data_IF_548970396538
#
_entry.id   IF_548970396538
#
_cell.length_a   1.000
_cell.length_b   1.000
_cell.length_c   1.000
_cell.angle_alpha   90.00
_cell.angle_beta   90.00
_cell.angle_gamma   90.00
#
_symmetry.space_group_name_H-M   'P 1'
#
loop_
_entity.id
_entity.type
_entity.pdbx_description
1 polymer ?
#
# COMPACT_ATOMS: atom_id res chain seq x y z
N UNK A 1 3.83 -3.39 -32.42
CA UNK A 1 4.22 -2.45 -31.78
C UNK A 1 5.02 -1.42 -32.32
N UNK A 2 4.65 -0.06 -32.99
CA UNK A 2 5.47 1.01 -33.42
C UNK A 2 6.63 1.07 -32.41
N UNK A 3 7.87 1.11 -32.96
CA UNK A 3 9.17 1.35 -32.41
C UNK A 3 9.05 3.04 -32.01
N UNK A 4 9.19 3.01 -30.79
CA UNK A 4 9.19 4.87 -30.52
C UNK A 4 10.21 5.37 -30.82
N UNK A 5 10.98 6.55 -31.30
CA UNK A 5 11.66 6.96 -32.31
C UNK A 5 12.47 7.89 -30.80
N UNK A 6 13.78 7.93 -31.29
CA UNK A 6 14.44 8.73 -29.86
C UNK A 6 13.95 9.63 -29.50
N UNK A 7 13.31 10.64 -30.20
CA UNK A 7 12.33 11.64 -29.93
C UNK A 7 11.47 12.00 -29.13
N UNK A 8 10.59 10.62 -28.94
CA UNK A 8 9.62 10.21 -27.90
C UNK A 8 10.09 10.14 -26.82
N UNK A 9 11.38 10.05 -26.41
CA UNK A 9 11.87 9.34 -25.41
C UNK A 9 12.88 10.81 -24.25
N UNK A 10 12.80 11.72 -24.53
CA UNK A 10 12.62 12.94 -24.21
C UNK A 10 11.44 13.80 -23.32
N UNK A 11 10.44 13.18 -23.95
CA UNK A 11 9.22 13.73 -23.75
C UNK A 11 8.82 13.32 -21.88
N UNK A 12 9.17 12.25 -21.84
CA UNK A 12 8.55 11.76 -20.29
C UNK A 12 9.84 11.55 -19.86
N UNK A 13 10.33 11.88 -18.28
CA UNK A 13 11.18 11.18 -17.60
C UNK A 13 10.76 9.69 -17.32
N UNK A 14 12.05 8.98 -17.46
CA UNK A 14 12.11 7.13 -17.32
C UNK A 14 11.32 6.89 -16.03
N UNK A 15 10.62 5.97 -16.36
CA UNK A 15 9.50 5.24 -15.47
C UNK A 15 7.96 6.19 -15.31
N UNK A 16 7.97 7.27 -15.88
CA UNK A 16 6.59 7.66 -16.36
C UNK A 16 6.06 7.08 -17.64
N UNK A 17 4.71 6.80 -18.31
CA UNK A 17 4.36 6.88 -19.60
C UNK A 17 3.02 6.83 -19.37
N UNK A 18 2.71 7.27 -20.86
CA UNK A 18 0.87 7.31 -21.05
C UNK A 18 0.43 6.22 -21.47
N UNK A 19 -0.32 5.89 -20.51
CA UNK A 19 -1.79 5.08 -20.63
C UNK A 19 -2.56 5.04 -21.85
N UNK A 20 -2.20 4.55 -22.78
CA UNK A 20 -2.91 4.83 -24.12
C UNK A 20 -4.14 3.41 -24.39
N UNK A 21 -5.33 3.88 -24.85
CA UNK A 21 -6.28 2.90 -24.95
C UNK A 21 -5.56 1.59 -26.43
N UNK A 22 -6.06 0.34 -26.03
CA UNK A 22 -7.06 0.23 -24.80
C UNK A 22 -6.56 0.14 -23.31
N UNK A 23 -5.16 0.18 -23.07
CA UNK A 23 -4.90 -0.26 -21.99
C UNK A 23 -5.21 0.82 -20.68
N UNK A 24 -5.57 2.21 -20.94
CA UNK A 24 -6.26 2.99 -19.99
C UNK A 24 -7.54 2.87 -19.60
N UNK A 25 -8.69 2.13 -20.65
CA UNK A 25 -9.87 1.59 -20.56
C UNK A 25 -10.04 0.04 -19.93
N UNK A 26 -8.84 -0.94 -20.00
CA UNK A 26 -8.88 -1.66 -18.93
C UNK A 26 -8.59 -1.24 -17.20
N UNK A 27 -7.60 -0.48 -17.22
CA UNK A 27 -7.50 -0.38 -15.95
C UNK A 27 -8.80 0.37 -15.45
N UNK A 28 -9.74 1.24 -15.95
CA UNK A 28 -10.97 1.92 -15.95
C UNK A 28 -11.75 0.66 -15.28
N UNK A 29 -11.76 -0.45 -16.26
CA UNK A 29 -12.84 -1.45 -15.96
C UNK A 29 -12.36 -2.18 -14.62
N UNK A 30 -10.90 -2.44 -14.50
CA UNK A 30 -10.04 -3.17 -12.90
C UNK A 30 -10.74 -2.33 -11.77
N UNK A 31 -10.65 -0.76 -11.97
CA UNK A 31 -10.88 -0.15 -10.74
C UNK A 31 -12.45 -0.22 -10.30
N UNK A 32 -12.91 -0.04 -11.74
CA UNK A 32 -14.26 -0.05 -10.99
C UNK A 32 -14.88 -1.54 -10.81
N UNK A 33 -14.79 -2.68 -11.10
CA UNK A 33 -14.86 -3.81 -10.58
C UNK A 33 -14.61 -3.92 -9.32
N UNK A 34 -13.39 -3.55 -8.57
CA UNK A 34 -12.68 -3.45 -7.27
C UNK A 34 -13.37 -2.53 -6.30
N UNK A 35 -13.67 -1.57 -6.91
CA UNK A 35 -14.42 -0.66 -5.73
C UNK A 35 -15.75 -0.52 -6.05
N UNK A 36 -16.34 -1.81 -6.89
CA UNK A 36 -17.78 -1.97 -6.53
C UNK A 36 -17.83 -3.26 -5.62
N UNK A 37 -17.37 -3.91 -5.50
CA UNK A 37 -16.83 -4.96 -4.53
C UNK A 37 -16.80 -3.90 -3.20
N UNK A 38 -15.65 -3.37 -2.94
CA UNK A 38 -15.59 -2.66 -2.08
C UNK A 38 -16.84 -2.08 -1.12
N UNK A 39 -17.46 -1.16 -2.15
CA UNK A 39 -18.62 -0.67 -1.93
C UNK A 39 -19.85 -1.47 -1.21
N UNK A 40 -19.98 -2.46 -2.12
CA UNK A 40 -20.99 -3.37 -1.80
C UNK A 40 -20.65 -4.61 -0.29
N UNK A 41 -18.77 -4.63 -0.06
CA UNK A 41 -18.84 -4.73 1.55
C UNK A 41 -19.19 -3.66 2.60
N UNK A 42 -19.59 -2.69 2.05
CA UNK A 42 -19.95 -0.92 2.89
C UNK A 42 -18.31 -0.68 3.73
N UNK A 43 -17.69 -0.75 2.29
CA UNK A 43 -16.15 0.38 2.58
C UNK A 43 -16.55 1.94 1.75
N UNK A 44 -16.98 2.98 2.92
CA UNK A 44 -17.15 4.28 2.32
C UNK A 44 -15.83 4.71 1.66
N UNK A 45 -16.02 5.60 0.41
CA UNK A 45 -14.72 6.09 -0.46
C UNK A 45 -14.17 7.16 0.31
N UNK A 46 -13.31 7.35 0.58
CA UNK A 46 -12.29 8.66 0.81
C UNK A 46 -11.05 8.68 -0.52
N UNK A 47 -10.89 9.92 -0.76
CA UNK A 47 -9.69 10.86 -2.27
C UNK A 47 -9.42 11.62 -1.22
N UNK A 48 -7.91 11.35 -0.73
CA UNK A 48 -7.15 12.40 -0.33
C UNK A 48 -6.21 13.05 -1.25
N UNK A 49 -5.63 14.01 -1.54
CA UNK A 49 -5.16 15.02 -2.31
C UNK A 49 -3.77 14.07 -2.20
N UNK A 50 -3.58 14.32 -3.90
CA UNK A 50 -2.19 13.30 -4.15
C UNK A 50 -0.70 14.64 -3.70
N UNK A 51 -0.89 15.29 -2.98
CA UNK A 51 0.17 16.35 -2.32
C UNK A 51 0.02 16.91 -1.13
N UNK A 52 1.03 16.38 -0.02
CA UNK A 52 0.74 16.54 1.37
C UNK A 52 2.07 17.52 1.69
N UNK A 53 1.61 17.86 2.94
CA UNK A 53 3.03 18.36 3.83
C UNK A 53 4.05 16.76 3.77
N UNK A 54 5.04 17.11 3.60
CA UNK A 54 6.16 16.12 3.64
C UNK A 54 5.83 15.13 4.78
N UNK A 55 6.26 16.20 5.90
CA UNK A 55 5.92 15.52 7.61
C UNK A 55 4.55 15.03 7.81
N UNK A 56 3.99 15.61 7.04
CA UNK A 56 2.44 14.69 7.23
C UNK A 56 2.82 13.22 6.87
N UNK A 57 3.37 12.80 5.55
CA UNK A 57 3.29 11.63 4.97
C UNK A 57 4.11 10.64 5.84
N UNK A 58 5.27 11.52 6.04
CA UNK A 58 6.51 10.58 6.32
C UNK A 58 6.49 10.31 7.88
N UNK A 59 5.53 10.83 8.93
CA UNK A 59 4.91 10.49 10.12
C UNK A 59 4.48 9.21 10.37
N UNK A 60 3.87 8.71 9.36
CA UNK A 60 2.53 7.88 9.08
C UNK A 60 3.24 6.48 8.26
N UNK A 61 4.10 6.56 7.92
CA UNK A 61 5.34 5.38 7.23
C UNK A 61 6.02 5.00 7.87
N UNK A 62 5.66 3.71 7.95
CA UNK A 62 6.77 3.14 9.13
C UNK A 62 7.83 2.52 8.36
N UNK A 63 9.07 3.01 8.45
CA UNK A 63 9.70 1.70 7.51
C UNK A 63 10.04 2.56 6.39
N UNK A 64 9.48 3.84 5.76
CA UNK A 64 9.57 4.06 4.33
C UNK A 64 10.33 5.51 4.70
N UNK A 65 11.69 5.51 3.80
CA UNK A 65 12.22 6.62 4.38
C UNK A 65 11.71 7.47 3.55
N UNK A 66 12.05 8.99 3.76
CA UNK A 66 11.42 10.24 3.04
C UNK A 66 11.91 10.40 1.95
N UNK A 67 13.44 9.38 1.41
CA UNK A 67 14.06 9.70 0.35
C UNK A 67 13.17 9.27 -0.47
N UNK A 68 12.40 8.51 -0.63
CA UNK A 68 11.59 7.99 -1.78
C UNK A 68 10.32 8.52 -2.06
N UNK A 69 10.32 9.53 -1.95
CA UNK A 69 9.23 10.66 -1.90
C UNK A 69 9.82 11.97 -3.18
N UNK A 70 8.87 12.19 -4.28
CA UNK A 70 8.67 13.33 -5.00
C UNK A 70 8.61 14.57 -3.87
N UNK A 71 9.32 15.54 -3.92
CA UNK A 71 9.43 16.54 -2.62
C UNK A 71 9.56 17.85 -3.60
N UNK A 72 8.98 18.76 -3.17
CA UNK A 72 9.36 20.02 -3.64
C UNK A 72 8.74 21.53 -2.72
N UNK A 73 9.41 22.50 -2.77
CA UNK A 73 8.64 23.43 -2.14
C UNK A 73 7.08 24.05 -2.56
N UNK A 74 6.18 24.66 -1.52
CA UNK A 74 5.28 25.32 -1.94
C UNK A 74 5.43 26.34 -1.98
N UNK A 75 4.89 27.24 -3.34
CA UNK A 75 5.54 28.66 -3.37
C UNK A 75 4.52 29.41 -2.61
N UNK A 76 3.43 29.18 -2.37
CA UNK A 76 2.86 29.63 -1.26
C UNK A 76 3.22 30.01 0.21
N UNK A 77 3.14 28.45 0.92
CA UNK A 77 3.13 28.71 2.40
C UNK A 77 5.12 28.73 2.22
N UNK A 78 5.87 28.64 1.56
CA UNK A 78 7.14 28.07 1.35
C UNK A 78 7.37 26.78 2.64
N UNK A 79 6.81 25.58 3.04
CA UNK A 79 6.54 24.18 3.17
C UNK A 79 6.83 23.23 2.26
N UNK A 80 7.73 22.41 2.94
CA UNK A 80 8.19 21.31 1.97
C UNK A 80 6.63 20.40 2.07
N UNK A 81 6.62 20.07 0.53
CA UNK A 81 5.64 19.39 0.11
C UNK A 81 5.93 17.75 -0.41
N UNK A 82 5.05 17.13 -0.63
CA UNK A 82 5.84 15.60 -1.52
C UNK A 82 4.57 14.82 -1.65
N UNK A 83 4.32 14.61 -3.21
CA UNK A 83 3.74 13.54 -3.98
C UNK A 83 3.47 12.18 -3.00
N UNK A 84 2.65 11.49 -2.67
CA UNK A 84 2.02 10.53 -2.05
C UNK A 84 2.52 9.60 -2.76
N UNK A 85 3.26 8.71 -2.12
CA UNK A 85 3.97 7.16 -2.97
C UNK A 85 3.23 5.90 -2.26
N UNK A 86 2.01 6.29 -0.92
CA UNK A 86 1.03 5.30 -0.75
C UNK A 86 0.12 6.20 -0.29
N UNK A 87 -1.02 5.53 -0.14
CA UNK A 87 -2.29 5.92 0.16
C UNK A 87 -2.90 6.01 2.00
N UNK A 88 -2.12 4.47 1.93
CA UNK A 88 -2.78 3.74 3.06
C UNK A 88 -2.40 4.76 4.44
N UNK A 89 -0.89 5.49 4.34
CA UNK A 89 -1.28 6.92 5.70
C UNK A 89 -1.64 7.55 5.87
N UNK A 90 -2.28 8.19 4.39
CA UNK A 90 -3.26 9.37 4.21
C UNK A 90 -4.54 9.14 5.07
N UNK A 91 -5.36 7.67 4.67
CA UNK A 91 -6.28 6.92 5.26
C UNK A 91 -6.45 6.97 6.83
N UNK A 92 -5.59 6.61 7.18
CA UNK A 92 -4.83 6.59 8.80
C UNK A 92 -4.54 7.81 9.27
N UNK A 93 -4.58 8.69 8.53
CA UNK A 93 -4.90 10.41 9.00
C UNK A 93 -6.38 10.95 9.18
N UNK A 94 -7.17 10.37 7.77
CA UNK A 94 -8.14 10.66 8.05
C UNK A 94 -9.14 10.27 8.69
N UNK A 95 -8.74 8.87 9.28
CA UNK A 95 -9.18 8.11 10.51
C UNK A 95 -9.18 8.85 11.77
N UNK A 96 -7.95 9.26 11.70
CA UNK A 96 -7.21 9.88 13.27
C UNK A 96 -7.66 11.04 13.51
N UNK A 97 -8.38 12.24 12.46
CA UNK A 97 -8.45 13.69 12.19
C UNK A 97 -10.06 13.35 11.63
N UNK A 98 -10.17 13.51 10.75
CA UNK A 98 -11.72 13.89 10.01
C UNK A 98 -12.89 13.21 10.63
N UNK A 99 -12.47 12.04 10.96
CA UNK A 99 -13.08 10.87 11.30
C UNK A 99 -12.53 10.30 12.96
N UNK A 100 -12.32 11.40 13.28
CA UNK A 100 -11.76 10.72 14.70
C UNK A 100 -13.03 10.42 15.87
N UNK A 101 -14.17 11.20 15.62
CA UNK A 101 -15.35 10.74 15.96
C UNK A 101 -16.56 9.96 15.53
N UNK A 102 -15.90 9.27 14.22
CA UNK A 102 -17.03 8.30 14.00
C UNK A 102 -16.98 7.08 14.68
N UNK A 103 -18.20 6.50 14.41
CA UNK A 103 -18.19 4.73 15.11
C UNK A 103 -16.84 4.60 14.36
N UNK A 104 -16.50 2.87 15.29
CA UNK A 104 -15.90 2.00 14.98
C UNK A 104 -16.55 0.76 14.68
N UNK A 105 -16.07 -0.20 14.05
CA UNK A 105 -15.01 0.09 13.06
C UNK A 105 -15.03 0.61 11.88
N UNK A 106 -14.49 1.30 11.48
CA UNK A 106 -14.33 2.11 9.97
C UNK A 106 -13.76 1.40 9.19
N UNK A 107 -14.85 0.78 7.81
CA UNK A 107 -14.33 0.27 6.63
C UNK A 107 -14.19 1.71 5.20
N UNK A 108 -12.90 1.78 4.94
CA UNK A 108 -12.64 2.78 3.79
C UNK A 108 -11.60 2.31 2.81
N UNK A 109 -12.45 2.99 1.70
CA UNK A 109 -11.70 2.33 0.78
C UNK A 109 -11.24 3.37 -0.44
N UNK A 110 -9.94 3.56 -0.97
CA UNK A 110 -9.74 4.30 -1.98
C UNK A 110 -8.93 3.80 -3.46
N UNK A 111 -9.38 4.27 -4.31
CA UNK A 111 -8.17 4.10 -5.38
C UNK A 111 -7.93 5.57 -6.43
N UNK A 112 -6.19 5.38 -6.45
CA UNK A 112 -5.58 6.69 -6.58
C UNK A 112 -3.70 6.77 -7.21
N UNK A 113 -4.12 7.30 -7.71
CA UNK A 113 -2.26 7.54 -8.41
C UNK A 113 -1.16 7.40 -7.09
N UNK A 114 -0.31 6.72 -7.26
CA UNK A 114 0.88 7.14 -6.25
C UNK A 114 2.14 7.13 -7.39
N UNK A 115 3.38 7.90 -6.77
CA UNK A 115 4.45 7.86 -7.59
C UNK A 115 5.65 7.89 -6.50
N UNK A 116 6.56 7.40 -7.02
CA UNK A 116 7.86 6.68 -6.27
C UNK A 116 8.71 7.06 -7.52
N UNK A 117 9.94 7.73 -6.55
CA UNK A 117 11.19 8.48 -7.37
C UNK A 117 11.90 7.12 -8.23
N UNK A 118 11.77 5.86 -7.85
CA UNK A 118 12.24 4.83 -8.64
C UNK A 118 11.37 3.85 -8.05
N UNK A 119 11.12 2.88 -9.17
CA UNK A 119 10.80 1.88 -9.73
C UNK A 119 10.91 0.17 -8.62
N UNK A 120 10.56 -0.24 -8.26
CA UNK A 120 10.87 -1.82 -7.64
C UNK A 120 11.58 -3.07 -8.70
N UNK A 121 12.44 -3.22 -7.91
CA UNK A 121 13.38 -4.34 -8.77
C UNK A 121 13.19 -3.93 -10.43
N UNK A 122 12.43 -5.02 -10.69
CA UNK A 122 12.64 -5.19 -12.58
C UNK A 122 11.44 -4.80 -13.26
N UNK A 123 10.44 -3.60 -12.47
CA UNK A 123 9.75 -2.67 -12.90
C UNK A 123 9.91 -1.18 -12.66
N UNK A 124 10.45 -0.44 -13.62
CA UNK A 124 10.96 0.62 -13.82
C UNK A 124 9.85 1.37 -13.61
N UNK A 125 8.44 0.97 -13.36
CA UNK A 125 6.95 2.19 -13.30
C UNK A 125 6.94 2.91 -12.06
N UNK A 126 7.46 4.26 -12.00
CA UNK A 126 7.55 4.82 -11.06
C UNK A 126 5.85 5.42 -11.01
N UNK A 127 5.13 5.77 -11.62
CA UNK A 127 3.91 6.02 -11.64
C UNK A 127 2.58 4.58 -11.45
N UNK A 128 1.77 4.38 -10.38
CA UNK A 128 0.87 3.24 -10.30
C UNK A 128 -0.33 3.95 -10.02
N UNK A 129 -1.71 3.23 -10.10
CA UNK A 129 -3.19 3.33 -9.48
C UNK A 129 -2.78 1.90 -8.49
N UNK A 130 -2.95 2.62 -7.11
CA UNK A 130 -3.22 2.10 -5.75
C UNK A 130 -4.34 1.90 -5.69
N UNK A 131 -4.95 0.90 -5.30
CA UNK A 131 -6.76 0.21 -4.48
C UNK A 131 -6.33 -0.08 -3.50
N UNK A 132 -7.36 0.21 -2.54
CA UNK A 132 -6.85 -0.25 -1.06
C UNK A 132 -8.39 -0.71 -0.51
N UNK A 133 -8.40 -1.17 1.01
CA UNK A 133 -9.18 -1.11 2.02
C UNK A 133 -8.95 -1.22 3.28
N UNK A 134 -9.18 -0.04 4.09
CA UNK A 134 -8.70 -0.55 5.60
C UNK A 134 -9.54 -0.15 6.38
N UNK A 135 -9.76 -1.37 7.50
CA UNK A 135 -10.47 -1.65 8.51
C UNK A 135 -10.17 -1.14 9.46
N UNK A 136 -10.52 0.29 10.30
CA UNK A 136 -9.81 1.01 11.39
C UNK A 136 -10.93 0.75 12.96
N UNK A 137 -9.88 0.01 13.71
CA UNK A 137 -10.67 0.22 14.98
C UNK A 137 -11.36 -1.27 15.72
N UNK A 138 -10.60 -2.21 14.76
CA UNK A 138 -11.14 -4.08 15.53
C UNK A 138 -9.78 -4.35 15.79
N UNK A 139 -9.68 -4.74 16.37
CA UNK A 139 -8.69 -6.27 16.64
C UNK A 139 -9.19 -7.46 16.76
N UNK A 140 -10.36 -7.99 15.90
CA UNK A 140 -10.99 -8.77 15.90
C UNK A 140 -10.91 -10.34 14.95
N UNK A 141 -10.75 -11.51 15.49
CA UNK A 141 -10.13 -11.89 14.14
C UNK A 141 -11.27 -12.50 12.97
N UNK A 142 -12.13 -12.19 13.10
CA UNK A 142 -13.18 -11.83 12.28
C UNK A 142 -12.97 -10.53 11.57
N UNK A 143 -12.78 -9.26 12.16
CA UNK A 143 -12.09 -8.50 11.07
C UNK A 143 -10.86 -8.69 10.44
N UNK A 144 -9.90 -9.31 10.76
CA UNK A 144 -9.01 -9.97 10.32
C UNK A 144 -9.31 -11.01 9.04
N UNK A 145 -10.04 -11.73 9.12
CA UNK A 145 -11.04 -12.48 8.34
C UNK A 145 -11.56 -11.91 6.88
N UNK A 146 -12.79 -11.11 7.25
CA UNK A 146 -13.12 -10.16 6.70
C UNK A 146 -12.23 -9.04 6.07
N UNK A 147 -11.23 -8.93 5.92
CA UNK A 147 -10.24 -8.06 5.12
C UNK A 147 -9.31 -9.03 4.03
N UNK A 148 -9.28 -10.02 4.71
CA UNK A 148 -8.70 -10.73 3.52
C UNK A 148 -9.76 -11.88 2.57
N UNK A 149 -10.98 -11.86 2.85
CA UNK A 149 -12.17 -12.34 1.77
C UNK A 149 -12.25 -11.51 1.15
N UNK A 150 -12.32 -9.98 1.15
CA UNK A 150 -12.72 -8.81 0.60
C UNK A 150 -11.79 -8.51 -0.28
N UNK A 151 -10.51 -8.60 0.29
CA UNK A 151 -9.01 -8.68 -1.03
C UNK A 151 -9.38 -9.78 -2.11
N UNK A 152 -9.51 -11.10 -1.42
CA UNK A 152 -9.85 -12.10 -2.38
C UNK A 152 -10.59 -11.93 -3.30
N UNK A 153 -12.08 -11.49 -2.91
CA UNK A 153 -13.42 -11.55 -4.00
C UNK A 153 -12.88 -10.31 -5.02
N UNK A 154 -11.89 -8.95 -4.23
CA UNK A 154 -11.68 -7.78 -4.94
C UNK A 154 -11.04 -8.39 -6.11
N UNK A 155 -9.65 -9.18 -5.63
CA UNK A 155 -8.90 -9.62 -7.11
C UNK A 155 -9.28 -10.40 -8.13
N UNK A 156 -10.21 -11.68 -7.23
CA UNK A 156 -11.43 -12.13 -8.64
C UNK A 156 -12.16 -11.54 -9.32
N UNK A 157 -12.90 -10.49 -8.81
CA UNK A 157 -13.55 -9.30 -9.43
C UNK A 157 -12.53 -8.39 -11.02
N UNK A 158 -11.32 -8.36 -10.32
CA UNK A 158 -10.32 -7.67 -11.24
C UNK A 158 -9.52 -8.61 -12.35
N UNK A 159 -10.02 -10.00 -12.26
CA UNK A 159 -9.84 -11.01 -13.00
C UNK A 159 -8.82 -11.91 -13.03
N UNK A 160 -8.21 -11.90 -11.56
CA UNK A 160 -6.68 -12.47 -11.08
C UNK A 160 -7.27 -13.80 -10.49
N UNK A 161 -6.37 -14.53 -11.49
CA UNK A 161 -6.59 -16.49 -10.88
C UNK A 161 -5.60 -16.72 -10.10
N UNK A 162 -6.55 -17.98 -9.20
CA UNK A 162 -4.55 -18.95 -8.78
C UNK A 162 -4.35 -17.86 -7.63
N UNK A 163 -5.15 -17.23 -7.12
CA UNK A 163 -4.76 -16.93 -5.33
C UNK A 163 -4.45 -17.72 -4.54
N UNK A 164 -3.35 -17.50 -3.70
CA UNK A 164 -2.55 -17.83 -2.81
C UNK A 164 -2.15 -17.01 -1.78
N UNK A 165 -3.24 -17.27 -0.19
CA UNK A 165 -2.98 -16.28 1.11
C UNK A 165 -1.67 -16.89 1.70
N UNK A 166 -0.55 -16.36 2.46
CA UNK A 166 0.19 -16.49 2.93
C UNK A 166 0.06 -15.55 4.59
N UNK A 167 -0.30 -16.09 5.15
CA UNK A 167 -0.40 -15.58 6.29
C UNK A 167 1.01 -16.11 7.58
N UNK A 168 1.74 -14.35 7.64
CA UNK A 168 2.72 -13.99 8.33
C UNK A 168 2.60 -14.51 10.03
N UNK A 169 2.82 -14.88 11.13
CA UNK A 169 3.02 -14.43 12.61
C UNK A 169 4.39 -13.38 13.00
N UNK A 170 3.81 -12.27 12.73
CA UNK A 170 5.30 -11.57 13.22
C UNK A 170 5.48 -11.82 14.85
N UNK A 171 4.66 -11.83 15.85
CA UNK A 171 4.86 -12.09 17.16
C UNK A 171 5.37 -13.87 17.48
N UNK A 172 5.00 -14.90 16.43
CA UNK A 172 5.64 -16.28 16.55
C UNK A 172 6.57 -16.47 17.68
N UNK A 173 7.79 -15.77 17.49
CA UNK A 173 9.12 -16.30 17.76
C UNK A 173 9.29 -15.54 19.19
N UNK A 174 8.34 -14.30 19.66
CA UNK A 174 8.42 -13.85 20.80
C UNK A 174 7.31 -14.78 21.90
N UNK A 175 6.19 -15.34 21.01
CA UNK A 175 5.08 -16.03 22.31
C UNK A 175 5.47 -17.31 22.47
N UNK A 176 6.57 -18.16 21.65
CA UNK A 176 7.47 -19.27 21.27
C UNK A 176 8.63 -19.12 22.77
N UNK A 177 9.25 -17.69 22.61
CA UNK A 177 10.21 -17.77 23.33
C UNK A 177 9.65 -17.27 25.13
N UNK A 178 8.61 -16.77 25.04
CA UNK A 178 8.05 -16.53 26.42
C UNK A 178 6.76 -17.83 26.88
N UNK A 179 6.97 -18.55 25.99
CA UNK A 179 5.70 -19.79 26.52
C UNK A 179 6.46 -20.98 26.60
N UNK A 180 6.93 -21.43 25.52
CA UNK A 180 7.06 -23.23 25.18
C UNK A 180 8.88 -23.26 25.44
N UNK A 181 9.62 -22.07 24.43
CA UNK A 181 11.20 -22.34 24.26
C UNK A 181 11.74 -21.22 25.04
N UNK A 182 12.10 -21.13 26.22
CA UNK A 182 13.54 -20.10 26.33
C UNK A 182 14.36 -19.36 25.59
N UNK A 183 14.43 -18.52 24.98
CA UNK A 183 15.34 -18.03 24.21
C UNK A 183 16.26 -16.76 24.77
N UNK A 184 17.61 -16.54 24.85
CA UNK A 184 18.01 -15.29 25.07
C UNK A 184 17.27 -14.31 24.46
N UNK A 185 17.52 -13.27 24.61
CA UNK A 185 16.64 -12.30 24.01
C UNK A 185 17.95 -11.93 22.61
N UNK A 186 19.04 -12.35 22.92
CA UNK A 186 20.06 -11.85 21.72
C UNK A 186 19.78 -12.66 20.38
N UNK A 187 18.99 -14.22 21.01
CA UNK A 187 19.02 -14.94 19.43
C UNK A 187 17.81 -14.96 19.43
N UNK A 188 17.02 -14.47 19.92
CA UNK A 188 15.50 -13.88 19.25
C UNK A 188 15.28 -13.04 17.89
N UNK A 189 16.65 -11.84 18.00
CA UNK A 189 16.41 -11.33 16.53
C UNK A 189 16.80 -11.87 15.32
N UNK A 190 17.70 -12.75 15.75
CA UNK A 190 18.54 -14.12 14.92
C UNK A 190 17.51 -15.07 14.25
N UNK A 191 16.98 -16.12 15.26
CA UNK A 191 15.96 -16.48 14.52
C UNK A 191 14.97 -16.28 13.83
N UNK A 192 14.45 -14.81 13.98
CA UNK A 192 13.66 -13.80 13.28
C UNK A 192 13.82 -13.80 12.14
N UNK A 193 15.63 -13.76 11.77
CA UNK A 193 16.02 -12.91 10.21
C UNK A 193 15.96 -14.73 9.54
N UNK A 194 15.97 -15.64 10.20
CA UNK A 194 16.69 -16.89 9.49
C UNK A 194 15.35 -17.35 9.11
N UNK A 195 14.08 -17.14 10.31
CA UNK A 195 12.63 -17.37 9.70
C UNK A 195 12.30 -16.91 8.21
N UNK A 196 12.57 -15.27 8.34
CA UNK A 196 12.02 -14.44 7.13
C UNK A 196 12.51 -14.46 6.22
N UNK A 197 13.82 -15.29 6.88
CA UNK A 197 15.02 -15.58 5.28
C UNK A 197 14.35 -16.94 4.86
N UNK A 198 13.67 -17.58 5.03
CA UNK A 198 13.29 -18.93 5.34
C UNK A 198 14.82 -20.44 5.88
N UNK A 199 15.26 -20.36 6.06
CA UNK A 199 16.64 -20.60 5.95
C UNK A 199 16.33 -21.52 7.62
N UNK A 200 16.20 -22.83 6.94
CA UNK A 200 16.10 -24.06 8.28
C UNK A 200 17.04 -24.21 8.41
N UNK A 201 18.69 -24.02 7.54
CA UNK A 201 19.95 -24.10 8.30
C UNK A 201 20.56 -23.74 8.88
N UNK A 202 20.15 -22.17 9.05
CA UNK A 202 21.11 -21.07 10.50
C UNK A 202 19.64 -21.02 11.60
N UNK A 203 18.63 -22.09 12.21
CA UNK A 203 18.47 -22.04 13.01
C UNK A 203 18.92 -23.30 14.27
#
# INVERSE_FOLDING_TARGET
>A
RAAMTDNDRDLLPEGLEDRLPPSAAAAARVTRAVVDVLDAHGYDRVQPPSIEFEKSLASRMAGVQPRRMFRFTDPLSLRMMALRSDITPQVGRIAATSLAGAARPLRLCYAGQVVTIKGDGLDPTRERLQLGAELIGSDSVAAAGEIVAVAIEALSAAGVTGLSVDFTLPDLVDTLAAKALPLAPERIEAVRRELDAKDAGGL
#
